data_IF_360076109044
#
_entry.id   IF_360076109044
#
_cell.length_a   1.000
_cell.length_b   1.000
_cell.length_c   1.000
_cell.angle_alpha   90.00
_cell.angle_beta   90.00
_cell.angle_gamma   90.00
#
_symmetry.space_group_name_H-M   'P 1'
#
loop_
_entity.id
_entity.type
_entity.pdbx_description
1 polymer ?
#
# COMPACT_ATOMS: atom_id res chain seq x y z
N UNK A 1 18.74 1.86 -2.65
CA UNK A 1 18.09 2.50 -2.12
C UNK A 1 16.37 2.36 -2.20
N UNK A 2 16.07 1.70 -3.78
CA UNK A 2 14.97 1.50 -3.99
C UNK A 2 13.96 0.96 -2.77
N UNK A 3 14.58 -0.37 -2.37
CA UNK A 3 13.65 -1.38 -1.28
C UNK A 3 13.37 -0.50 -0.25
N UNK A 4 14.33 0.54 0.35
CA UNK A 4 14.03 1.44 1.28
C UNK A 4 13.19 2.73 1.07
N UNK A 5 13.09 3.42 -0.12
CA UNK A 5 11.98 4.13 -0.07
C UNK A 5 10.49 3.62 -0.60
N UNK A 6 10.37 2.35 -1.37
CA UNK A 6 9.37 1.99 -1.54
C UNK A 6 8.83 1.10 0.05
N UNK A 7 9.74 0.84 0.55
CA UNK A 7 9.18 0.14 2.04
C UNK A 7 8.62 1.29 3.04
N UNK A 8 9.33 2.80 2.79
CA UNK A 8 8.58 4.18 3.61
C UNK A 8 7.35 3.76 2.86
N UNK A 9 7.54 3.76 1.45
CA UNK A 9 6.14 4.99 1.22
C UNK A 9 5.19 3.46 1.48
N UNK A 10 5.01 2.75 1.17
CA UNK A 10 4.04 1.70 1.53
C UNK A 10 3.38 1.73 3.00
N UNK A 11 4.83 1.65 3.89
CA UNK A 11 4.73 2.19 5.66
C UNK A 11 3.82 3.53 5.60
N UNK A 12 4.05 4.50 5.13
CA UNK A 12 3.82 5.68 5.25
C UNK A 12 1.70 5.73 5.15
N UNK A 13 1.63 4.64 3.74
CA UNK A 13 0.27 4.66 3.25
C UNK A 13 -0.46 4.43 4.00
N UNK A 14 0.53 2.79 4.40
CA UNK A 14 -0.47 2.02 5.25
C UNK A 14 -0.69 2.24 6.69
N UNK A 15 0.19 3.16 6.89
CA UNK A 15 -0.46 3.33 8.64
C UNK A 15 -1.50 4.86 8.06
N UNK A 16 -1.66 5.46 7.22
CA UNK A 16 -2.40 6.68 7.27
C UNK A 16 -3.72 5.94 6.39
N UNK A 17 -3.82 4.49 5.94
CA UNK A 17 -4.83 4.22 5.76
C UNK A 17 -5.69 3.38 6.75
N UNK A 18 -4.26 2.64 7.74
CA UNK A 18 -5.20 2.00 9.06
C UNK A 18 -5.64 3.14 9.61
N UNK A 19 -5.21 4.35 9.89
CA UNK A 19 -6.23 5.82 10.44
C UNK A 19 -7.17 5.71 9.72
N UNK A 20 -7.65 6.17 8.63
CA UNK A 20 -8.79 6.11 7.99
C UNK A 20 -10.09 4.96 8.39
N UNK A 21 -9.28 3.53 8.14
CA UNK A 21 -9.54 2.54 8.00
C UNK A 21 -10.25 1.96 9.50
N UNK A 22 -10.18 2.58 10.67
CA UNK A 22 -10.89 2.35 11.90
C UNK A 22 -12.13 2.05 12.00
N UNK A 23 -11.96 1.17 12.47
CA UNK A 23 -13.28 0.51 13.08
C UNK A 23 -13.93 -1.38 12.41
N UNK A 24 -15.24 -1.15 12.45
CA UNK A 24 -15.49 -2.48 11.60
C UNK A 24 -14.77 -2.57 9.99
N UNK A 25 -13.98 -1.89 9.56
CA UNK A 25 -13.63 -2.17 8.26
C UNK A 25 -11.90 -2.79 8.31
N UNK A 26 -11.33 -2.48 9.58
CA UNK A 26 -10.03 -3.36 9.76
C UNK A 26 -10.63 -4.87 9.75
N UNK A 27 -10.48 -5.28 8.44
CA UNK A 27 -10.16 -6.80 7.54
C UNK A 27 -9.31 -7.51 8.54
N UNK A 28 -9.35 -8.61 8.60
CA UNK A 28 -8.51 -9.37 9.47
C UNK A 28 -7.31 -9.10 9.39
N UNK A 29 -6.32 -8.76 10.25
CA UNK A 29 -4.82 -8.47 10.43
C UNK A 29 -4.26 -7.29 10.20
N UNK A 30 -4.03 -6.62 10.74
CA UNK A 30 -3.23 -5.57 11.10
C UNK A 30 -1.77 -5.75 10.71
N UNK A 31 -0.73 -7.17 10.03
CA UNK A 31 0.09 -7.54 9.58
C UNK A 31 -0.18 -8.06 8.85
N UNK A 32 -1.49 -8.06 7.95
CA UNK A 32 -1.92 -8.78 6.92
C UNK A 32 -1.91 -7.36 5.43
N UNK A 33 -2.41 -6.36 6.28
CA UNK A 33 -2.82 -4.91 5.37
C UNK A 33 -1.38 -4.37 5.40
N UNK A 34 -0.41 -4.28 6.45
CA UNK A 34 1.09 -3.93 6.12
C UNK A 34 1.82 -4.84 4.66
N UNK A 35 1.27 -6.02 5.19
CA UNK A 35 1.97 -6.92 3.54
C UNK A 35 1.62 -6.49 2.70
N UNK A 36 0.70 -6.00 2.56
CA UNK A 36 -0.43 -6.25 1.55
C UNK A 36 -0.30 -4.42 0.74
N UNK A 37 0.12 -3.45 1.51
CA UNK A 37 0.66 -2.38 1.18
C UNK A 37 1.99 -2.21 0.87
N UNK A 38 2.59 -3.10 1.11
CA UNK A 38 3.93 -3.07 0.75
C UNK A 38 4.47 -4.06 -0.47
N UNK A 39 3.41 -5.02 -0.71
CA UNK A 39 3.65 -5.27 -2.02
C UNK A 39 2.56 -4.68 -3.12
N UNK A 40 1.62 -3.80 -2.18
CA UNK A 40 0.97 -2.52 -3.42
C UNK A 40 1.55 -1.82 -3.88
N UNK A 41 2.79 -1.46 -3.02
CA UNK A 41 3.60 -0.17 -3.10
C UNK A 41 4.90 -0.72 -4.22
N UNK A 42 5.22 -1.75 -3.88
CA UNK A 42 5.72 -2.42 -5.21
C UNK A 42 5.60 -2.62 -6.16
N UNK A 43 4.42 -3.15 -6.51
CA UNK A 43 3.54 -3.55 -7.37
C UNK A 43 2.98 -2.18 -8.35
N UNK A 44 2.60 -1.09 -7.41
CA UNK A 44 1.82 0.24 -8.03
C UNK A 44 3.35 0.78 -8.98
N UNK A 45 4.07 0.68 -8.03
CA UNK A 45 5.50 1.25 -9.15
C UNK A 45 6.07 0.19 -9.91
N UNK A 46 6.17 -0.96 -10.15
CA UNK A 46 6.08 -1.90 -11.37
C UNK A 46 5.00 -1.68 -12.45
N UNK A 47 3.68 -1.59 -12.09
CA UNK A 47 2.83 -1.50 -13.37
C UNK A 47 2.26 -0.04 -13.57
N UNK A 48 2.70 1.51 -12.76
CA UNK A 48 2.27 2.65 -13.22
C UNK A 48 3.74 2.84 -14.12
N UNK A 49 4.77 2.72 -13.72
CA UNK A 49 6.57 2.91 -14.13
C UNK A 49 6.73 4.11 -14.01
N UNK A 50 7.73 4.72 -14.14
CA UNK A 50 8.57 5.71 -13.60
C UNK A 50 7.80 7.19 -14.88
N UNK A 51 6.75 7.71 -13.49
CA UNK A 51 6.49 8.97 -13.98
C UNK A 51 6.19 9.70 -12.50
N UNK A 52 6.19 11.59 -13.18
CA UNK A 52 6.05 12.70 -12.36
C UNK A 52 7.08 12.85 -10.85
N UNK A 53 7.33 11.77 -9.89
CA UNK A 53 7.73 11.49 -8.58
C UNK A 53 8.86 10.36 -8.47
N UNK A 54 9.72 10.64 -9.16
CA UNK A 54 10.73 9.24 -8.67
C UNK A 54 11.76 9.39 -7.44
N UNK A 55 11.99 8.76 -6.65
CA UNK A 55 12.87 9.23 -5.48
C UNK A 55 13.19 7.76 -5.34
N UNK A 56 15.10 8.03 -5.43
CA UNK A 56 15.88 6.60 -5.29
C UNK A 56 15.71 5.90 -6.32
N UNK A 57 15.37 6.05 -7.57
CA UNK A 57 14.41 4.65 -8.11
C UNK A 57 13.07 4.45 -8.61
N UNK A 58 12.80 4.92 -6.99
CA UNK A 58 10.87 4.23 -6.84
C UNK A 58 10.15 5.38 -7.22
N UNK A 59 9.03 5.23 -7.79
CA UNK A 59 8.01 5.95 -8.35
C UNK A 59 6.99 5.88 -6.84
N UNK A 60 7.31 6.93 -6.46
CA UNK A 60 6.68 7.76 -5.28
C UNK A 60 5.22 7.40 -4.88
N UNK A 61 4.52 8.46 -6.22
CA UNK A 61 3.25 8.48 -6.26
C UNK A 61 2.65 7.34 -6.99
N UNK A 62 3.35 6.55 -7.80
CA UNK A 62 3.07 5.16 -8.43
C UNK A 62 2.67 3.73 -7.42
N UNK A 63 3.61 4.16 -6.10
CA UNK A 63 3.45 3.30 -5.34
C UNK A 63 2.72 3.54 -3.99
N UNK A 64 2.46 4.43 -4.00
CA UNK A 64 1.31 5.24 -3.06
C UNK A 64 -0.30 4.88 -3.16
N UNK A 65 -0.57 4.82 -4.78
CA UNK A 65 -0.94 4.48 -5.56
C UNK A 65 -1.67 2.65 -5.20
N UNK A 66 -0.38 2.06 -5.74
CA UNK A 66 -0.66 0.27 -5.40
C UNK A 66 -0.71 0.14 -4.18
N UNK A 67 -0.37 1.31 -3.12
CA UNK A 67 -0.16 0.51 -1.78
C UNK A 67 -1.83 0.70 -1.61
N UNK A 68 -2.22 1.88 -1.50
CA UNK A 68 -3.67 2.03 -1.42
C UNK A 68 -5.20 1.20 -1.99
N UNK A 69 -4.72 1.26 -3.37
CA UNK A 69 -5.91 -0.41 -4.20
C UNK A 69 -5.36 -1.63 -3.85
N UNK A 70 -4.33 -2.03 -3.06
CA UNK A 70 -4.31 -3.64 -2.86
C UNK A 70 -4.96 -3.41 -1.59
N UNK A 71 -3.85 -2.46 -0.27
CA UNK A 71 -4.97 -2.53 0.69
C UNK A 71 -6.47 -2.05 0.71
N UNK A 72 -7.63 -1.22 0.17
CA UNK A 72 -8.44 -1.13 -0.10
C UNK A 72 -9.33 -2.87 -0.30
N UNK A 73 -8.36 -3.26 -1.55
CA UNK A 73 -9.35 -4.55 -2.03
C UNK A 73 -8.90 -5.47 -1.32
N UNK A 74 -7.53 -5.38 -0.25
CA UNK A 74 -7.47 -7.02 0.47
C UNK A 74 -9.14 -6.52 1.63
N UNK A 75 -9.15 -5.27 1.98
CA UNK A 75 -10.21 -5.46 3.37
C UNK A 75 -11.48 -5.44 2.53
N UNK A 76 -11.67 -5.25 1.59
CA UNK A 76 -13.23 -5.86 0.86
C UNK A 76 -13.32 -7.03 1.18
N UNK A 77 -12.08 -7.99 0.52
CA UNK A 77 -12.00 -9.55 0.27
C UNK A 77 -12.22 -9.74 1.68
N UNK A 78 -11.36 -9.41 2.88
CA UNK A 78 -11.10 -9.88 3.80
C UNK A 78 -12.72 -9.55 4.82
N UNK A 79 -13.88 -8.92 4.51
CA UNK A 79 -15.01 -8.51 5.01
C UNK A 79 -15.70 -9.85 4.46
N UNK A 80 -15.56 -9.75 2.86
CA UNK A 80 -16.50 -11.14 2.20
C UNK A 80 -16.38 -12.44 2.98
N UNK A 81 -15.11 -12.24 3.10
CA UNK A 81 -14.42 -14.01 3.86
C UNK A 81 -15.06 -13.94 5.16
N UNK A 82 -15.58 -12.75 5.77
CA UNK A 82 -15.95 -13.49 7.04
C UNK A 82 -17.55 -13.41 7.15
#
# INVERSE_FOLDING_TARGET
MYWIVGGLVGLVVWWGMNMLMTGKAGGTGWLATLIVALLGSWLGDLILGDWLWMLAGFNVIAGAIGAVVLTWLWNMIAKQLK
#
